data_IF_119692103019
#
_entry.id   IF_119692103019
#
_cell.length_a   1.000
_cell.length_b   1.000
_cell.length_c   1.000
_cell.angle_alpha   90.00
_cell.angle_beta   90.00
_cell.angle_gamma   90.00
#
_symmetry.space_group_name_H-M   'P 1'
#
loop_
_entity.id
_entity.type
_entity.pdbx_description
1 polymer ?
#
# COMPACT_ATOMS: atom_id res chain seq x y z
N UNK A 1 3.07 23.50 -4.30
CA UNK A 1 3.11 23.21 -2.83
C UNK A 1 3.46 22.28 -2.63
N UNK A 2 4.77 21.84 -1.62
CA UNK A 2 5.01 20.92 -1.14
C UNK A 2 4.21 20.40 -0.52
N UNK A 3 3.97 19.15 -0.45
CA UNK A 3 2.96 18.04 0.11
C UNK A 3 2.91 18.25 1.82
N UNK A 4 3.98 18.30 2.23
CA UNK A 4 4.60 17.71 3.71
C UNK A 4 5.58 18.31 3.97
N UNK A 5 5.94 18.98 4.55
CA UNK A 5 7.22 19.64 5.38
C UNK A 5 8.51 18.48 5.94
N UNK A 6 10.04 18.95 6.14
CA UNK A 6 10.78 18.03 6.60
C UNK A 6 10.54 18.18 8.20
N UNK A 7 9.92 18.99 8.89
CA UNK A 7 9.32 19.00 9.95
C UNK A 7 8.83 18.36 10.39
N UNK A 8 7.11 17.84 9.84
CA UNK A 8 6.42 17.15 9.65
C UNK A 8 7.21 15.72 9.68
N UNK A 9 7.22 15.20 8.72
CA UNK A 9 8.54 13.97 8.56
C UNK A 9 9.28 13.58 9.69
N UNK A 10 9.91 14.47 10.36
CA UNK A 10 10.88 14.27 11.70
C UNK A 10 10.17 14.33 12.50
N UNK A 11 8.86 15.16 12.90
CA UNK A 11 7.74 15.05 13.82
C UNK A 11 7.22 13.18 13.77
N UNK A 12 6.54 12.68 12.27
CA UNK A 12 6.04 11.87 12.11
C UNK A 12 7.21 10.43 12.26
N UNK A 13 8.33 10.66 12.42
CA UNK A 13 9.62 9.64 12.79
C UNK A 13 10.06 8.81 11.43
N UNK A 14 9.77 9.34 10.65
CA UNK A 14 9.71 8.47 8.97
C UNK A 14 11.27 8.16 8.88
N UNK A 15 12.34 9.41 9.43
CA UNK A 15 13.51 9.08 9.65
C UNK A 15 14.58 7.69 9.53
N UNK A 16 13.20 7.12 10.75
CA UNK A 16 13.83 6.15 11.06
C UNK A 16 13.66 4.51 10.36
N UNK A 17 14.97 4.25 10.35
CA UNK A 17 15.32 2.85 9.18
C UNK A 17 15.32 1.79 10.10
N UNK A 18 15.67 0.88 9.33
CA UNK A 18 15.99 -0.57 10.18
C UNK A 18 17.34 -0.73 10.96
N UNK A 19 17.66 -1.74 11.83
CA UNK A 19 18.95 -1.66 12.26
C UNK A 19 20.22 -2.23 11.30
N UNK A 20 21.61 -1.57 11.12
CA UNK A 20 22.38 -2.02 10.10
C UNK A 20 22.57 -3.16 10.05
N UNK A 21 22.39 -4.11 10.77
CA UNK A 21 22.76 -5.85 10.17
C UNK A 21 21.73 -6.48 9.31
N UNK A 22 20.37 -5.48 9.31
CA UNK A 22 19.67 -6.31 8.11
C UNK A 22 19.33 -4.92 6.77
N UNK A 23 20.33 -4.44 6.86
CA UNK A 23 20.11 -3.63 5.20
C UNK A 23 20.50 -4.13 4.12
N UNK A 24 20.08 -3.60 2.97
CA UNK A 24 20.12 -3.57 1.52
C UNK A 24 21.41 -2.70 0.65
N UNK A 25 22.63 -3.32 0.06
CA UNK A 25 23.64 -1.77 0.09
C UNK A 25 23.09 -0.82 -0.94
N UNK A 26 21.89 -1.39 -1.81
CA UNK A 26 21.67 -0.40 -2.45
C UNK A 26 20.72 0.97 -1.67
N UNK A 27 20.41 0.62 -0.55
CA UNK A 27 20.07 1.39 0.06
C UNK A 27 21.08 2.77 0.19
N UNK A 28 21.85 2.57 0.24
CA UNK A 28 23.33 3.31 0.07
C UNK A 28 23.17 4.73 -0.10
N UNK A 29 22.73 5.41 -0.91
CA UNK A 29 22.55 6.31 -1.49
C UNK A 29 20.87 7.51 -0.81
N UNK A 30 20.21 6.90 -0.22
CA UNK A 30 19.37 6.91 0.87
C UNK A 30 19.24 7.36 1.83
N UNK A 31 20.45 6.39 2.72
CA UNK A 31 20.76 6.76 3.94
C UNK A 31 21.89 7.67 4.08
N UNK A 32 21.22 8.59 5.36
CA UNK A 32 21.76 9.93 5.68
C UNK A 32 23.34 9.45 6.72
N UNK A 33 22.63 8.76 7.60
CA UNK A 33 23.96 8.32 8.57
C UNK A 33 23.78 7.28 9.18
N UNK A 34 24.40 6.69 10.36
CA UNK A 34 23.69 5.65 11.09
C UNK A 34 23.94 6.32 12.98
N UNK A 35 22.95 6.12 13.86
CA UNK A 35 22.89 6.54 15.09
C UNK A 35 22.54 5.52 16.16
N UNK A 36 22.86 5.03 16.73
CA UNK A 36 22.87 3.96 18.04
C UNK A 36 22.55 2.71 17.33
N UNK A 37 22.90 2.04 15.91
CA UNK A 37 22.81 0.79 15.31
C UNK A 37 21.57 0.97 14.25
N UNK A 38 21.10 2.53 14.32
CA UNK A 38 19.93 2.53 13.14
C UNK A 38 19.95 3.32 12.17
N UNK A 39 20.17 2.81 11.12
CA UNK A 39 20.46 4.02 9.91
C UNK A 39 19.26 4.70 10.15
N UNK A 40 19.27 6.12 9.66
CA UNK A 40 18.84 7.28 9.37
C UNK A 40 18.34 7.56 7.89
N UNK A 41 17.46 7.93 7.35
CA UNK A 41 17.35 7.61 5.95
C UNK A 41 17.28 9.77 5.85
N UNK A 42 17.66 9.73 4.78
CA UNK A 42 17.94 11.37 3.79
C UNK A 42 16.42 11.81 3.29
N UNK A 43 15.85 12.80 4.46
CA UNK A 43 14.61 13.32 4.46
C UNK A 43 14.99 14.37 3.37
N UNK A 44 15.68 14.98 3.06
CA UNK A 44 15.52 16.07 1.68
C UNK A 44 15.48 15.28 0.14
N UNK A 45 16.26 14.00 0.70
CA UNK A 45 16.40 12.80 -0.65
C UNK A 45 14.80 12.67 -1.25
N UNK A 46 14.54 11.97 0.39
CA UNK A 46 12.65 11.82 0.53
C UNK A 46 11.44 12.52 -0.25
N UNK A 47 12.09 13.77 0.26
CA UNK A 47 11.05 14.92 -0.26
C UNK A 47 11.08 15.14 -1.99
N UNK A 48 11.77 14.89 -2.49
CA UNK A 48 12.52 15.02 -3.93
C UNK A 48 11.41 14.19 -4.88
N UNK A 49 11.67 12.74 -4.05
CA UNK A 49 11.40 11.59 -4.65
C UNK A 49 9.44 11.62 -4.44
N UNK A 50 9.48 12.36 -3.11
CA UNK A 50 7.69 12.27 -2.99
C UNK A 50 7.38 12.92 -4.19
N UNK A 51 7.99 13.81 -4.12
CA UNK A 51 7.17 15.26 -5.86
C UNK A 51 7.09 14.53 -6.56
N UNK A 52 8.01 13.93 -7.23
CA UNK A 52 8.19 12.47 -8.04
C UNK A 52 7.24 11.53 -7.98
N UNK A 53 6.77 11.01 -6.99
CA UNK A 53 5.94 10.26 -7.17
C UNK A 53 4.43 10.61 -7.24
N UNK A 54 4.30 11.83 -6.18
CA UNK A 54 2.61 12.55 -6.26
C UNK A 54 2.19 13.10 -7.60
N UNK A 55 3.48 13.32 -8.57
CA UNK A 55 3.07 13.78 -9.97
C UNK A 55 2.77 12.96 -10.98
N UNK A 56 3.58 11.10 -10.65
CA UNK A 56 3.03 10.41 -11.36
C UNK A 56 1.58 9.82 -10.48
N UNK A 57 1.20 10.00 -9.19
CA UNK A 57 0.07 9.11 -9.12
C UNK A 57 -1.47 10.07 -9.86
N UNK A 58 -0.92 11.27 -9.68
CA UNK A 58 -1.97 12.59 -10.14
C UNK A 58 -2.27 12.14 -11.63
N UNK A 59 -1.35 12.19 -12.30
CA UNK A 59 -1.19 12.11 -13.55
C UNK A 59 -2.31 10.79 -14.04
N UNK A 60 -1.68 9.39 -13.38
CA UNK A 60 -2.58 8.42 -13.77
C UNK A 60 -3.48 8.43 -13.39
N UNK A 61 -4.53 9.17 -12.44
CA UNK A 61 -5.79 9.52 -11.60
C UNK A 61 -6.48 9.97 -12.78
N UNK A 62 -5.64 11.11 -13.27
CA UNK A 62 -6.10 11.86 -14.70
C UNK A 62 -6.65 11.13 -15.44
N UNK A 63 -6.15 10.29 -16.33
CA UNK A 63 -6.10 9.15 -17.34
C UNK A 63 -7.14 8.44 -17.31
N UNK A 64 -8.15 8.27 -16.00
CA UNK A 64 -8.38 7.29 -15.41
C UNK A 64 -7.63 6.04 -15.15
N UNK A 65 -6.88 5.91 -14.83
CA UNK A 65 -5.80 4.93 -14.30
C UNK A 65 -6.76 4.31 -12.84
N UNK A 66 -6.45 3.06 -12.31
CA UNK A 66 -6.70 2.42 -11.66
C UNK A 66 -5.45 2.42 -10.53
N UNK A 67 -5.28 2.17 -9.41
CA UNK A 67 -4.16 2.52 -8.44
C UNK A 67 -4.86 1.07 -7.45
N UNK A 68 -3.90 0.70 -7.14
CA UNK A 68 -4.28 -0.42 -6.43
C UNK A 68 -3.35 -0.04 -5.08
N UNK A 69 -4.12 -0.31 -3.77
CA UNK A 69 -3.23 0.11 -2.36
C UNK A 69 -3.19 -1.15 -2.15
N UNK A 70 -2.15 -1.36 -1.43
CA UNK A 70 -0.96 -3.25 -0.73
C UNK A 70 -0.59 -2.59 0.77
N UNK A 71 -1.24 -3.49 1.78
CA UNK A 71 -0.23 -3.10 2.96
C UNK A 71 -0.78 -4.29 3.63
N UNK A 72 -0.13 -5.59 3.93
CA UNK A 72 -0.22 -6.79 4.75
C UNK A 72 -0.45 -6.86 6.22
N UNK A 73 1.34 -5.37 6.55
CA UNK A 73 1.55 -5.43 7.73
C UNK A 73 0.34 -4.94 8.91
N UNK A 74 0.55 -5.67 9.88
CA UNK A 74 -0.49 -5.22 10.57
C UNK A 74 -0.56 -4.04 11.26
N UNK A 75 0.40 -2.46 11.37
CA UNK A 75 0.35 -1.62 11.52
C UNK A 75 -0.06 -1.19 10.06
N UNK A 76 -0.21 -0.97 9.34
CA UNK A 76 -0.53 -0.62 8.25
C UNK A 76 -2.00 -0.91 7.32
N UNK A 77 -2.35 -2.21 7.77
CA UNK A 77 -3.24 -2.52 7.24
C UNK A 77 -5.00 -1.45 7.34
N UNK A 78 -4.91 -0.90 8.22
CA UNK A 78 -6.57 0.02 8.59
C UNK A 78 -6.04 1.06 8.09
N UNK A 79 -4.76 1.70 7.87
CA UNK A 79 -4.81 3.37 6.88
C UNK A 79 -4.69 2.58 5.92
N UNK A 80 -4.45 1.23 5.48
CA UNK A 80 -4.18 1.81 3.72
C UNK A 80 -5.76 1.63 3.31
N UNK A 81 -6.25 0.22 3.77
CA UNK A 81 -7.93 0.23 3.63
C UNK A 81 -8.78 1.74 3.94
N UNK A 82 -8.64 2.59 4.51
CA UNK A 82 -9.08 3.81 5.38
C UNK A 82 -9.13 4.84 4.02
N UNK A 83 -7.71 5.02 3.29
CA UNK A 83 -7.26 6.03 2.52
C UNK A 83 -7.76 5.42 0.94
N UNK A 84 -7.27 3.93 0.89
CA UNK A 84 -7.95 3.43 -0.20
C UNK A 84 -9.60 3.82 -0.59
N UNK A 85 -10.17 3.31 0.65
CA UNK A 85 -11.59 3.58 0.34
C UNK A 85 -12.01 4.86 -0.04
N UNK A 86 -11.85 5.85 0.90
CA UNK A 86 -11.93 7.68 1.03
C UNK A 86 -11.07 8.34 -0.70
N UNK A 87 -10.63 7.04 -1.76
CA UNK A 87 -10.31 7.43 -2.79
C UNK A 87 -10.68 6.90 -3.67
N UNK A 88 -11.70 6.17 -3.28
CA UNK A 88 -12.84 4.97 -4.33
C UNK A 88 -12.08 3.93 -5.25
N UNK A 89 -10.64 3.56 -4.55
CA UNK A 89 -9.85 2.84 -5.24
C UNK A 89 -9.74 1.46 -3.89
N UNK A 90 -8.88 0.79 -5.48
CA UNK A 90 -8.79 -0.68 -4.75
C UNK A 90 -7.78 -1.06 -3.99
N UNK A 91 -7.73 -2.07 -2.93
CA UNK A 91 -6.72 -2.26 -1.68
C UNK A 91 -6.55 -4.37 -1.37
N UNK A 92 -5.48 -4.43 -1.26
CA UNK A 92 -5.44 -5.63 -0.30
C UNK A 92 -4.23 -5.32 0.94
N UNK A 93 -4.94 -5.57 2.29
CA UNK A 93 -4.79 -5.28 3.58
C UNK A 93 -4.63 -6.55 4.25
N UNK A 94 -4.39 -7.61 4.08
CA UNK A 94 -5.06 -8.63 5.22
C UNK A 94 -3.75 -9.48 4.66
N UNK A 95 -4.02 -10.56 3.17
CA UNK A 95 -2.43 -10.71 2.50
C UNK A 95 -2.82 -10.61 1.24
N UNK A 96 -1.92 -10.94 0.28
CA UNK A 96 -1.54 -10.76 -0.96
C UNK A 96 -1.37 -12.07 -1.45
N UNK A 97 -2.49 -13.22 -2.22
CA UNK A 97 -2.62 -13.77 -2.85
C UNK A 97 -1.25 -14.13 -4.02
N UNK A 98 -0.83 -15.14 -4.25
CA UNK A 98 -0.17 -15.22 -4.98
C UNK A 98 -0.60 -15.59 -6.57
N UNK A 99 -0.35 -14.78 -8.05
CA UNK A 99 -1.02 -14.86 -8.84
C UNK A 99 -2.38 -13.96 -8.67
N UNK A 100 -2.69 -12.72 -7.58
CA UNK A 100 -3.62 -11.56 -8.08
C UNK A 100 -3.52 -10.66 -9.10
N UNK A 101 -1.97 -10.70 -9.71
CA UNK A 101 -1.81 -10.44 -11.08
C UNK A 101 -1.65 -11.06 -12.15
N UNK A 102 -0.57 -11.75 -11.69
CA UNK A 102 -0.35 -12.73 -13.06
C UNK A 102 -1.41 -14.02 -13.54
N UNK A 103 -2.34 -14.10 -12.41
CA UNK A 103 -2.90 -15.31 -12.50
C UNK A 103 -4.31 -15.18 -12.60
N UNK A 104 -4.51 -13.91 -12.91
CA UNK A 104 -6.17 -13.00 -12.56
C UNK A 104 -7.24 -13.70 -12.87
N UNK A 105 -7.24 -14.85 -13.97
CA UNK A 105 -8.35 -15.66 -14.56
C UNK A 105 -8.73 -16.59 -13.59
N UNK A 106 -7.80 -16.82 -12.55
CA UNK A 106 -8.24 -18.07 -11.42
C UNK A 106 -8.54 -17.36 -10.55
N UNK A 107 -7.99 -15.62 -10.05
CA UNK A 107 -8.48 -15.23 -8.87
C UNK A 107 -9.74 -14.36 -9.45
N UNK A 108 -10.01 -14.35 -11.10
CA UNK A 108 -11.86 -13.62 -10.95
C UNK A 108 -12.82 -14.50 -10.95
N UNK A 109 -12.62 -16.19 -11.31
CA UNK A 109 -13.09 -16.95 -11.04
C UNK A 109 -13.53 -17.01 -9.29
N UNK A 110 -12.57 -16.82 -8.21
CA UNK A 110 -13.01 -16.80 -6.66
C UNK A 110 -13.72 -15.83 -6.51
N UNK A 111 -13.95 -14.86 -7.03
CA UNK A 111 -14.17 -13.43 -7.06
C UNK A 111 -15.87 -13.58 -7.40
N UNK A 112 -16.13 -14.45 -8.68
CA UNK A 112 -17.50 -14.48 -9.22
C UNK A 112 -17.97 -15.59 -8.38
N UNK A 113 -17.13 -16.23 -7.67
CA UNK A 113 -17.49 -17.63 -6.61
C UNK A 113 -18.10 -16.81 -5.66
N UNK A 114 -17.33 -15.77 -4.83
CA UNK A 114 -18.01 -14.73 -3.82
C UNK A 114 -19.19 -13.98 -4.05
N UNK A 115 -19.44 -13.57 -4.89
CA UNK A 115 -20.45 -12.75 -5.80
C UNK A 115 -21.12 -13.66 -6.09
N UNK A 116 -21.78 -14.84 -6.33
CA UNK A 116 -22.85 -16.06 -6.46
C UNK A 116 -22.99 -16.61 -5.04
N UNK A 117 -22.30 -16.32 -4.20
CA UNK A 117 -22.88 -16.95 -2.76
C UNK A 117 -23.27 -15.62 -1.76
N UNK A 118 -22.79 -14.20 -2.05
CA UNK A 118 -23.54 -13.31 -1.76
C UNK A 118 -24.93 -13.43 -1.92
N UNK A 119 -25.32 -13.57 -3.84
CA UNK A 119 -26.99 -13.57 -4.21
C UNK A 119 -27.54 -14.85 -3.88
N UNK A 120 -26.73 -15.77 -3.63
CA UNK A 120 -27.55 -16.73 -2.69
C UNK A 120 -27.93 -16.63 -1.29
N UNK A 121 -27.32 -16.21 -0.46
CA UNK A 121 -27.36 -15.50 0.78
C UNK A 121 -28.97 -14.23 0.78
N UNK A 122 -28.73 -13.40 -0.17
CA UNK A 122 -29.92 -12.04 -0.63
C UNK A 122 -31.12 -12.66 -0.61
N UNK A 123 -31.17 -14.01 -1.69
CA UNK A 123 -32.67 -14.66 -2.46
C UNK A 123 -32.86 -15.98 -1.38
N UNK A 124 -32.27 -16.19 -0.58
CA UNK A 124 -32.74 -17.05 0.58
C UNK A 124 -32.25 -17.99 0.34
N UNK A 125 -31.77 -18.81 -0.66
CA UNK A 125 -31.23 -20.14 -1.39
C UNK A 125 -30.61 -20.80 -0.03
N UNK A 126 -29.91 -20.22 0.65
CA UNK A 126 -28.39 -21.09 2.33
C UNK A 126 -29.90 -21.37 3.05
N UNK A 127 -31.31 -20.63 3.43
CA UNK A 127 -32.13 -21.40 4.14
C UNK A 127 -32.65 -23.09 3.84
N UNK A 128 -32.56 -23.32 2.05
CA UNK A 128 -33.30 -24.10 1.63
C UNK A 128 -32.20 -25.29 1.60
N UNK A 129 -30.50 -25.29 2.17
CA UNK A 129 -29.46 -26.04 2.06
C UNK A 129 -29.83 -27.06 3.57
N UNK A 130 -29.24 -28.01 3.48
CA UNK A 130 -29.70 -28.96 4.60
C UNK A 130 -28.50 -29.06 5.64
#
# INVERSE_FOLDING_TARGET
>A
MSIVSIKQLLEAGVHFGHHTRRWNPKMAEYIFTERNGIYIIDLQKTIKKFEEAYMFVRDTAVDGGNILFVGTKKQAADAIREEAERCGMYYVNVRWLGGMLTNYKTIKMSIERLRSLEKMQEDGTFDMLP
#
